data_IF_727670495634
#
_entry.id   IF_727670495634
#
_cell.length_a   1.000
_cell.length_b   1.000
_cell.length_c   1.000
_cell.angle_alpha   90.00
_cell.angle_beta   90.00
_cell.angle_gamma   90.00
#
_symmetry.space_group_name_H-M   'P 1'
#
loop_
_entity.id
_entity.type
_entity.pdbx_description
1 polymer ?
#
# COMPACT_ATOMS: atom_id res chain seq x y z
N UNK A 1 10.00 1.70 20.30
CA UNK A 1 8.94 2.53 19.71
C UNK A 1 8.24 1.30 18.76
N UNK A 2 6.89 1.56 18.66
CA UNK A 2 6.45 0.78 17.80
C UNK A 2 6.61 1.53 16.80
N UNK A 3 6.39 0.78 15.57
CA UNK A 3 6.88 1.85 13.98
C UNK A 3 5.20 1.48 13.40
N UNK A 4 4.51 2.78 13.30
CA UNK A 4 3.27 2.98 13.05
C UNK A 4 3.47 2.93 11.48
N UNK A 5 2.17 1.95 11.33
CA UNK A 5 1.72 1.65 10.29
C UNK A 5 -0.16 1.43 9.11
N UNK A 6 0.18 2.38 8.45
CA UNK A 6 -1.12 2.50 7.51
C UNK A 6 -2.11 1.23 7.23
N UNK A 7 -3.10 0.72 7.40
CA UNK A 7 -3.53 0.16 6.61
C UNK A 7 -4.98 0.05 6.28
N UNK A 8 -4.99 -0.44 4.89
CA UNK A 8 -6.72 0.05 3.91
C UNK A 8 -7.03 -1.44 3.26
N UNK A 9 -8.32 -1.40 2.79
CA UNK A 9 -8.70 -2.42 1.91
C UNK A 9 -8.03 -1.76 0.23
N UNK A 10 -7.94 -3.20 -0.38
CA UNK A 10 -7.88 -3.11 -1.30
C UNK A 10 -8.91 -3.06 -2.43
N UNK A 11 -9.36 -2.26 -2.84
CA UNK A 11 -10.43 -2.03 -3.73
C UNK A 11 -10.16 -2.03 -5.26
N UNK A 12 -9.12 -1.99 -6.04
CA UNK A 12 -8.70 -1.48 -7.38
C UNK A 12 -7.19 -2.22 -7.47
N UNK A 13 -7.12 -2.82 -8.40
CA UNK A 13 -5.60 -3.63 -8.86
C UNK A 13 -5.22 -3.25 -10.84
N UNK A 14 -4.43 -1.68 -10.51
CA UNK A 14 -4.25 -2.11 -12.09
C UNK A 14 -2.70 -2.67 -12.08
N UNK A 15 -2.59 -3.07 -13.26
CA UNK A 15 -1.29 -4.65 -13.44
C UNK A 15 -0.35 -3.20 -14.95
N UNK A 16 0.14 -2.32 -14.66
CA UNK A 16 0.85 -1.94 -15.42
C UNK A 16 1.64 -2.57 -16.65
N UNK A 17 1.95 -3.55 -16.97
CA UNK A 17 2.75 -4.70 -17.75
C UNK A 17 3.93 -4.47 -17.83
N UNK A 18 4.54 -3.16 -16.80
CA UNK A 18 6.24 -3.12 -16.61
C UNK A 18 6.59 -4.39 -16.41
N UNK A 19 7.64 -4.42 -16.27
CA UNK A 19 8.18 -6.24 -15.51
C UNK A 19 9.36 -5.71 -14.69
N UNK A 20 10.11 -6.20 -13.73
CA UNK A 20 11.86 -6.14 -13.47
C UNK A 20 11.87 -7.75 -13.15
N UNK A 21 13.36 -8.30 -13.26
CA UNK A 21 13.69 -9.66 -13.22
C UNK A 21 14.68 -9.18 -12.27
N UNK A 22 14.59 -10.61 -11.06
CA UNK A 22 15.38 -10.29 -9.99
C UNK A 22 16.49 -11.57 -10.59
N UNK A 23 17.44 -11.49 -9.58
CA UNK A 23 18.91 -12.21 -9.55
C UNK A 23 18.44 -13.94 -9.96
N UNK A 24 17.20 -14.56 -9.41
CA UNK A 24 17.24 -15.82 -9.50
C UNK A 24 16.18 -16.05 -11.25
N UNK A 25 15.96 -14.74 -11.59
CA UNK A 25 15.31 -15.00 -12.78
C UNK A 25 13.66 -14.82 -13.37
N UNK A 26 12.90 -14.65 -12.00
CA UNK A 26 11.59 -14.24 -11.45
C UNK A 26 11.09 -12.76 -12.25
N UNK A 27 10.07 -13.30 -13.08
CA UNK A 27 9.07 -12.62 -13.34
C UNK A 27 8.45 -11.49 -12.54
N UNK A 28 8.90 -10.76 -12.13
CA UNK A 28 8.02 -9.51 -11.19
C UNK A 28 7.23 -8.13 -12.02
N UNK A 29 6.27 -8.23 -12.10
CA UNK A 29 5.19 -7.53 -12.45
C UNK A 29 5.03 -6.08 -11.64
N UNK A 30 5.15 -5.15 -12.40
CA UNK A 30 4.86 -3.59 -11.25
C UNK A 30 3.26 -3.74 -11.51
N UNK A 31 2.78 -3.58 -10.19
CA UNK A 31 1.11 -3.13 -10.27
C UNK A 31 0.94 -2.01 -9.44
N UNK A 32 -0.56 -1.36 -9.74
CA UNK A 32 -0.54 -0.13 -8.68
C UNK A 32 -1.81 -0.46 -7.97
N UNK A 33 -1.80 -0.69 -6.72
CA UNK A 33 -3.04 -0.65 -5.64
C UNK A 33 -3.56 0.29 -5.34
N UNK A 34 -4.93 0.56 -5.50
CA UNK A 34 -5.67 0.99 -4.93
C UNK A 34 -6.10 0.78 -3.02
N UNK A 35 -5.54 1.51 -2.70
CA UNK A 35 -6.23 0.91 -0.89
C UNK A 35 -7.39 2.05 -0.60
N UNK A 36 -8.59 1.92 0.13
CA UNK A 36 -9.17 2.92 1.08
C UNK A 36 -8.86 2.53 2.30
N UNK A 37 -7.98 3.79 2.96
CA UNK A 37 -7.90 3.72 4.59
C UNK A 37 -8.41 3.54 5.22
N UNK A 38 -8.62 2.45 6.43
CA UNK A 38 -9.58 2.16 7.40
C UNK A 38 -8.87 2.62 8.36
N UNK A 39 -7.42 2.29 9.00
CA UNK A 39 -6.55 2.66 9.79
C UNK A 39 -5.27 2.74 10.10
N UNK A 40 -4.53 2.54 11.24
CA UNK A 40 -3.55 1.93 11.39
C UNK A 40 -3.50 0.31 12.03
N UNK A 41 -2.35 -0.24 11.90
CA UNK A 41 -2.05 -1.96 12.32
C UNK A 41 -2.21 -1.89 13.45
N UNK A 42 -2.79 -3.18 13.60
CA UNK A 42 -3.24 -3.64 15.00
C UNK A 42 -2.00 -3.48 16.09
N UNK A 43 -1.00 -3.63 15.58
CA UNK A 43 0.72 -3.11 16.52
C UNK A 43 1.40 -1.83 16.97
N UNK A 44 0.01 -0.71 16.44
CA UNK A 44 0.25 0.58 16.83
C UNK A 44 -1.25 1.33 17.53
N UNK A 45 -2.20 0.29 18.76
CA UNK A 45 -3.51 0.60 19.04
C UNK A 45 -3.32 1.61 19.41
N UNK A 46 -2.53 2.94 19.50
CA UNK A 46 -2.90 3.87 19.95
C UNK A 46 -3.10 4.95 19.32
N UNK A 47 -2.78 5.01 17.97
CA UNK A 47 -2.91 5.64 16.92
C UNK A 47 -4.21 5.78 16.38
N UNK A 48 -4.55 7.62 16.24
CA UNK A 48 -5.90 7.31 15.76
C UNK A 48 -5.71 7.85 14.22
N UNK A 49 -6.87 7.23 13.51
CA UNK A 49 -6.57 7.62 12.00
C UNK A 49 -7.07 9.33 11.92
N UNK A 50 -6.35 10.17 11.10
CA UNK A 50 -6.85 11.77 11.15
C UNK A 50 -7.85 11.59 10.19
N UNK A 51 -8.71 12.61 10.59
CA UNK A 51 -10.32 12.54 10.04
C UNK A 51 -10.20 12.48 8.35
N UNK A 52 -9.53 13.16 8.36
CA UNK A 52 -9.16 14.28 6.25
C UNK A 52 -8.14 12.50 5.67
N UNK A 53 -8.25 11.40 6.42
CA UNK A 53 -7.81 10.21 5.85
C UNK A 53 -8.62 9.16 5.87
N UNK A 54 -9.46 9.35 6.55
CA UNK A 54 -10.42 8.28 7.01
C UNK A 54 -11.48 7.93 5.49
N UNK A 55 -11.37 6.63 5.34
CA UNK A 55 -11.89 6.33 3.77
C UNK A 55 -11.54 7.00 2.57
N UNK A 56 -10.09 8.05 2.60
CA UNK A 56 -9.03 8.28 1.67
C UNK A 56 -8.45 6.78 0.97
N UNK A 57 -8.69 7.19 -0.42
CA UNK A 57 -8.31 5.93 -1.40
C UNK A 57 -6.78 6.52 -2.01
N UNK A 58 -5.81 6.02 -1.86
CA UNK A 58 -4.54 6.10 -2.30
C UNK A 58 -4.09 4.87 -2.68
N UNK A 59 -3.01 5.21 -3.74
CA UNK A 59 -2.26 4.56 -4.67
C UNK A 59 -1.41 4.15 -4.30
N UNK A 60 -0.53 2.43 -4.33
CA UNK A 60 1.03 2.11 -3.96
C UNK A 60 1.12 1.47 -4.73
N UNK A 61 2.25 1.17 -5.07
CA UNK A 61 2.92 0.53 -6.22
C UNK A 61 3.71 -0.59 -5.51
N UNK A 62 3.29 -1.54 -6.31
CA UNK A 62 4.53 -3.07 -6.03
C UNK A 62 4.60 -4.04 -6.58
N UNK A 63 5.72 -4.91 -6.55
CA UNK A 63 6.29 -5.67 -7.57
C UNK A 63 5.16 -7.39 -7.47
N UNK A 64 4.83 -7.88 -8.15
CA UNK A 64 3.50 -9.26 -8.19
C UNK A 64 4.49 -10.15 -9.01
N UNK A 65 4.17 -11.15 -8.25
CA UNK A 65 5.06 -12.33 -9.19
C UNK A 65 3.63 -13.68 -8.82
N UNK A 66 2.80 -13.45 -8.26
CA UNK A 66 2.08 -14.74 -8.25
C UNK A 66 0.73 -14.17 -8.01
N UNK A 67 -0.67 -15.05 -8.55
CA UNK A 67 -2.08 -14.74 -8.59
C UNK A 67 -2.70 -14.30 -6.97
N UNK A 68 -1.94 -15.29 -6.04
CA UNK A 68 -2.64 -14.75 -4.60
C UNK A 68 -2.25 -13.03 -4.20
N UNK A 69 -1.39 -12.23 -5.22
CA UNK A 69 -1.16 -10.79 -5.23
C UNK A 69 -2.93 -9.85 -5.67
N UNK A 70 -3.27 -10.48 -6.62
CA UNK A 70 -3.79 -9.76 -6.80
C UNK A 70 -5.60 -10.23 -6.72
N UNK A 71 -5.51 -9.97 -5.63
CA UNK A 71 -7.02 -10.29 -4.28
C UNK A 71 -7.41 -8.59 -4.05
N UNK A 72 -8.85 -8.67 -4.04
CA UNK A 72 -9.73 -7.27 -4.02
C UNK A 72 -10.15 -7.86 -2.40
N UNK A 73 -10.30 -6.64 -1.92
CA UNK A 73 -11.33 -7.14 -0.44
C UNK A 73 -10.72 -7.55 0.71
N UNK A 74 -8.85 -7.79 0.23
CA UNK A 74 -7.95 -8.02 1.13
C UNK A 74 -7.11 -6.83 1.68
N UNK A 75 -7.23 -7.24 3.31
CA UNK A 75 -6.10 -5.99 3.70
C UNK A 75 -4.82 -5.94 3.23
N UNK A 76 -4.41 -4.45 2.81
CA UNK A 76 -3.02 -4.19 2.79
C UNK A 76 -2.39 -3.17 3.53
N UNK A 77 -0.93 -3.09 4.20
CA UNK A 77 -0.44 -2.52 5.44
C UNK A 77 0.68 -1.98 4.64
N UNK A 78 0.58 -0.60 4.68
CA UNK A 78 2.43 0.28 4.25
C UNK A 78 3.38 -0.07 4.54
N UNK A 79 4.41 0.42 4.26
CA UNK A 79 5.67 0.41 4.84
C UNK A 79 5.57 1.65 5.61
N UNK A 80 6.57 1.64 6.25
CA UNK A 80 7.28 3.02 7.43
C UNK A 80 7.14 4.32 6.72
N UNK A 81 7.39 4.49 5.81
CA UNK A 81 8.67 5.23 4.85
C UNK A 81 7.11 5.57 4.21
N UNK A 82 6.14 5.50 3.73
CA UNK A 82 4.67 5.14 3.07
C UNK A 82 3.82 5.52 3.77
N UNK A 83 3.98 5.34 4.98
CA UNK A 83 2.76 5.81 6.09
C UNK A 83 3.53 7.30 5.84
N UNK A 84 4.53 7.52 6.45
CA UNK A 84 4.69 9.10 6.67
C UNK A 84 4.65 9.60 5.61
N UNK A 85 4.52 9.43 4.14
CA UNK A 85 4.07 10.21 3.27
C UNK A 85 2.84 10.63 3.19
N UNK A 86 2.14 9.24 3.04
CA UNK A 86 0.53 9.40 3.42
C UNK A 86 0.22 10.74 4.56
N UNK A 87 0.61 10.62 6.07
CA UNK A 87 0.67 11.25 7.29
C UNK A 87 1.02 12.88 6.78
N UNK A 88 2.50 12.55 6.29
CA UNK A 88 2.87 14.34 5.71
C UNK A 88 1.82 15.11 4.44
N UNK A 89 0.82 14.06 3.61
CA UNK A 89 0.33 14.48 2.79
C UNK A 89 1.51 15.10 1.60
N UNK A 90 2.69 14.19 1.51
CA UNK A 90 3.99 14.26 0.40
C UNK A 90 3.83 13.17 -0.31
N UNK A 91 3.11 12.64 -1.50
CA UNK A 91 3.09 11.83 -2.17
C UNK A 91 5.06 11.07 -2.72
N UNK A 92 5.25 10.15 -2.74
CA UNK A 92 6.62 9.30 -3.56
C UNK A 92 6.11 8.59 -4.51
N UNK A 93 6.98 8.34 -5.34
CA UNK A 93 7.18 7.34 -6.27
C UNK A 93 6.74 5.59 -6.38
N UNK A 94 6.52 5.58 -4.95
CA UNK A 94 5.68 4.05 -4.34
C UNK A 94 4.32 4.31 -3.85
N UNK A 95 3.98 5.52 -3.26
CA UNK A 95 2.57 6.15 -2.87
C UNK A 95 1.96 7.67 -3.01
N UNK A 96 1.26 7.31 -3.56
CA UNK A 96 0.46 8.84 -3.78
C UNK A 96 -1.23 8.93 -4.32
N UNK A 97 -1.68 9.54 -4.48
CA UNK A 97 -3.67 9.70 -4.49
C UNK A 97 -3.98 10.81 -5.54
#
# INVERSE_FOLDING_TARGET
>A
MSVRKLQGIVVDIERTGEYITDEEGEKWEKCIFTIELTGFSKRTPNEVLPENLRGKRIKIVRYCLYDWHYKLGVRKTLEPDETEAVLSGKPTGTVFW
#
